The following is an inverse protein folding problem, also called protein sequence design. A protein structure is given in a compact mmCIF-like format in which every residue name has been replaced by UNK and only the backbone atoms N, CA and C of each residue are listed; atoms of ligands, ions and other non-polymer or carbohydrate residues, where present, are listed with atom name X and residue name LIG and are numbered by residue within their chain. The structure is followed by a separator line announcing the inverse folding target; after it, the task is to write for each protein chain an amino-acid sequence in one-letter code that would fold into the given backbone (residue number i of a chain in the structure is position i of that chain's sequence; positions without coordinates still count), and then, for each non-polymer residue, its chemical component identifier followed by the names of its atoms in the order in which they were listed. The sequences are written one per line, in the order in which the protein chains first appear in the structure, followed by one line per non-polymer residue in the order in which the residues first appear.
data_IF_690096961246
#
_entry.id   IF_690096961246
#
_cell.length_a   1.000
_cell.length_b   1.000
_cell.length_c   1.000
_cell.angle_alpha   90.00
_cell.angle_beta   90.00
_cell.angle_gamma   90.00
#
_symmetry.space_group_name_H-M   'P 1'
#
loop_
_entity.id
_entity.type
_entity.pdbx_description
1 polymer ?
#
# COMPACT_ATOMS: atom_id res chain seq x y z
N UNK A 1 1.38 7.01 -65.13
CA UNK A 1 0.91 7.82 -64.13
C UNK A 1 -0.23 6.51 -63.67
N UNK A 2 -0.08 6.10 -62.50
CA UNK A 2 -1.37 5.69 -61.75
C UNK A 2 -1.44 5.38 -60.21
N UNK A 3 -2.23 5.96 -59.52
CA UNK A 3 -2.09 5.94 -58.49
C UNK A 3 -2.32 4.94 -57.40
N UNK A 4 -1.88 4.21 -56.58
CA UNK A 4 -2.01 3.09 -55.66
C UNK A 4 -2.96 3.68 -54.56
N UNK A 5 -3.73 3.26 -54.03
CA UNK A 5 -4.65 3.36 -52.60
C UNK A 5 -3.45 3.17 -51.68
N UNK A 6 -3.47 3.89 -50.90
CA UNK A 6 -2.93 3.46 -49.07
C UNK A 6 -3.77 2.88 -48.39
N UNK A 7 -3.86 1.62 -48.58
CA UNK A 7 -4.66 0.52 -46.97
C UNK A 7 -4.20 0.66 -45.66
N UNK A 8 -4.74 1.18 -45.01
CA UNK A 8 -5.43 1.12 -43.55
C UNK A 8 -4.40 0.48 -42.66
N UNK A 9 -4.33 1.39 -41.73
CA UNK A 9 -4.47 1.07 -39.99
C UNK A 9 -3.07 0.23 -39.21
N UNK A 10 -2.68 0.78 -38.75
CA UNK A 10 -1.78 0.48 -37.54
C UNK A 10 -2.82 -0.33 -36.57
N UNK A 11 -2.65 -1.85 -36.53
CA UNK A 11 -2.75 -2.63 -35.40
C UNK A 11 -2.10 -2.77 -34.22
N UNK A 12 -3.23 -2.54 -32.39
CA UNK A 12 -2.22 -3.46 -32.05
C UNK A 12 -1.63 -2.31 -30.84
N UNK A 13 -2.03 -0.84 -30.24
CA UNK A 13 -2.00 -0.72 -29.11
C UNK A 13 -1.66 -2.15 -28.60
N UNK A 14 -0.10 -2.30 -27.83
CA UNK A 14 -0.07 -3.29 -26.90
C UNK A 14 0.26 -2.74 -25.15
N UNK A 15 -1.14 -2.61 -24.95
CA UNK A 15 -1.43 -2.18 -23.62
C UNK A 15 -0.60 -2.98 -22.83
N UNK A 16 0.91 -3.25 -22.61
CA UNK A 16 1.18 -3.62 -21.82
C UNK A 16 0.62 -3.93 -20.74
N UNK A 17 -0.17 -4.27 -19.82
CA UNK A 17 -0.75 -4.74 -18.72
C UNK A 17 0.13 -5.34 -17.79
N UNK A 18 0.95 -3.86 -17.17
CA UNK A 18 1.81 -3.96 -16.33
C UNK A 18 1.30 -4.88 -15.09
N UNK A 19 1.37 -5.87 -14.46
CA UNK A 19 0.98 -6.30 -13.85
C UNK A 19 1.23 -5.95 -12.52
N UNK A 20 0.56 -5.08 -11.28
CA UNK A 20 1.20 -4.79 -10.29
C UNK A 20 2.56 -5.21 -9.94
N UNK A 21 3.72 -4.35 -9.99
CA UNK A 21 4.75 -5.35 -9.49
C UNK A 21 4.85 -5.17 -7.68
N UNK A 22 4.02 -6.79 -6.84
CA UNK A 22 3.33 -6.32 -5.54
C UNK A 22 4.73 -6.50 -4.70
N UNK A 23 5.07 -5.83 -4.14
CA UNK A 23 6.00 -5.99 -3.37
C UNK A 23 5.13 -6.73 -1.50
N UNK A 24 5.52 -7.73 -0.99
CA UNK A 24 5.05 -8.18 0.30
C UNK A 24 5.60 -7.19 1.55
N UNK A 25 4.44 -7.09 2.31
CA UNK A 25 4.73 -6.10 3.68
C UNK A 25 4.13 -7.80 4.64
N UNK A 26 4.69 -7.79 5.35
CA UNK A 26 3.99 -8.64 6.68
C UNK A 26 4.83 -8.48 8.13
N UNK A 27 4.28 -8.99 9.14
CA UNK A 27 4.98 -8.97 10.16
C UNK A 27 4.79 -9.92 10.94
N UNK A 28 5.59 -10.20 11.96
CA UNK A 28 5.46 -10.74 13.11
C UNK A 28 5.64 -10.42 14.38
N UNK A 29 4.75 -10.80 15.80
CA UNK A 29 5.15 -10.13 16.62
C UNK A 29 6.52 -9.84 17.48
N UNK A 30 7.44 -11.15 17.26
CA UNK A 30 8.61 -11.08 17.67
C UNK A 30 9.35 -10.73 16.83
N UNK A 31 9.47 -10.82 15.95
CA UNK A 31 10.50 -10.01 14.71
C UNK A 31 10.54 -8.76 13.74
N UNK A 32 9.22 -7.99 13.87
CA UNK A 32 8.58 -6.83 13.63
C UNK A 32 8.36 -6.94 12.00
N UNK A 33 8.20 -5.57 11.76
CA UNK A 33 7.70 -5.82 10.14
C UNK A 33 8.82 -5.75 9.48
N UNK A 34 8.60 -6.89 8.06
CA UNK A 34 8.86 -7.16 6.74
C UNK A 34 8.96 -6.71 5.61
N UNK A 35 9.35 -6.86 4.89
CA UNK A 35 8.91 -6.28 3.00
C UNK A 35 9.87 -6.90 2.75
N UNK A 36 9.39 -7.59 1.65
CA UNK A 36 10.23 -7.99 0.71
C UNK A 36 9.64 -7.78 -0.93
N UNK A 37 10.54 -7.53 -1.93
CA UNK A 37 10.12 -7.35 -3.24
C UNK A 37 9.70 -8.32 -3.82
N UNK A 38 8.70 -7.86 -5.23
CA UNK A 38 8.22 -9.16 -6.03
C UNK A 38 9.00 -10.15 -6.04
N UNK A 39 10.91 -10.01 -6.35
CA UNK A 39 11.66 -11.00 -6.56
C UNK A 39 11.46 -11.79 -4.86
N UNK A 40 11.35 -11.60 -4.51
CA UNK A 40 11.72 -11.94 -2.74
C UNK A 40 12.99 -11.55 -2.23
N UNK A 41 13.78 -10.70 -2.47
CA UNK A 41 14.37 -9.72 -2.50
C UNK A 41 13.80 -8.77 -1.15
N UNK A 42 15.24 -8.90 0.28
CA UNK A 42 14.68 -7.87 1.14
C UNK A 42 14.59 -6.49 0.87
N UNK A 43 13.73 -5.71 1.17
CA UNK A 43 12.86 -4.07 0.60
C UNK A 43 12.76 -3.55 1.96
N UNK A 44 12.89 -2.45 2.11
CA UNK A 44 12.86 -1.36 3.16
C UNK A 44 11.61 -0.38 2.86
N UNK A 45 11.07 1.09 4.02
CA UNK A 45 10.23 1.83 3.27
C UNK A 45 10.99 2.91 3.35
N UNK A 46 10.59 3.80 2.54
CA UNK A 46 10.80 5.31 2.20
C UNK A 46 10.01 6.41 2.73
N UNK A 47 10.42 7.66 3.26
CA UNK A 47 9.21 8.66 3.21
C UNK A 47 9.62 9.69 2.01
N UNK A 48 7.86 9.79 1.69
CA UNK A 48 8.21 10.60 0.20
C UNK A 48 7.65 11.48 0.59
N UNK A 49 8.29 12.85 0.57
CA UNK A 49 7.83 14.55 0.46
C UNK A 49 6.94 14.40 -0.84
N UNK A 50 5.74 15.29 -0.98
CA UNK A 50 5.07 16.15 -2.10
C UNK A 50 5.83 16.71 -3.27
N UNK A 51 7.08 16.74 -3.45
CA UNK A 51 8.20 16.68 -4.82
C UNK A 51 8.24 15.13 -4.92
N UNK A 52 8.13 14.10 -4.77
CA UNK A 52 8.79 12.77 -5.14
C UNK A 52 9.76 12.29 -4.52
N UNK A 53 10.06 13.32 -3.77
CA UNK A 53 12.09 12.94 -3.20
C UNK A 53 11.45 12.00 -2.10
N UNK A 54 13.03 11.19 -1.65
CA UNK A 54 12.85 10.35 -0.93
C UNK A 54 13.67 11.23 0.15
N UNK A 55 13.07 11.52 2.00
CA UNK A 55 13.43 12.24 3.10
C UNK A 55 13.96 11.74 3.59
N UNK A 56 13.35 10.36 4.37
CA UNK A 56 14.17 9.05 5.35
C UNK A 56 13.64 7.97 4.20
N UNK A 57 14.64 6.78 4.45
CA UNK A 57 14.51 5.90 4.19
C UNK A 57 15.11 4.46 5.02
N UNK A 58 14.41 3.37 5.00
CA UNK A 58 16.02 2.18 5.83
C UNK A 58 15.08 1.52 7.00
N UNK A 59 16.17 0.92 7.79
CA UNK A 59 15.83 0.32 8.79
C UNK A 59 14.63 1.21 10.01
N UNK A 60 15.11 2.39 10.41
CA UNK A 60 14.95 3.23 10.95
C UNK A 60 13.65 3.49 10.73
N UNK A 61 13.15 3.83 9.66
CA UNK A 61 11.59 4.48 9.03
C UNK A 61 10.65 2.87 9.64
N UNK A 62 11.15 1.67 9.01
CA UNK A 62 10.83 0.48 9.26
C UNK A 62 10.31 0.23 10.58
N UNK A 63 11.09 0.50 11.68
CA UNK A 63 11.00 0.61 13.03
C UNK A 63 10.00 1.32 13.51
N UNK A 64 10.05 2.86 13.06
CA UNK A 64 9.11 4.00 13.80
C UNK A 64 7.83 3.61 13.45
N UNK A 65 7.82 3.09 12.02
CA UNK A 65 6.27 2.64 11.82
C UNK A 65 5.78 1.80 12.04
N UNK A 66 6.57 0.85 12.52
CA UNK A 66 6.05 -0.46 13.59
C UNK A 66 5.46 0.24 15.00
N UNK A 67 6.66 0.72 15.60
CA UNK A 67 6.94 1.31 16.99
C UNK A 67 5.05 2.09 16.96
N UNK A 68 4.93 2.96 15.82
CA UNK A 68 3.31 4.25 15.88
C UNK A 68 2.95 3.11 16.18
N UNK A 69 2.72 2.19 14.98
CA UNK A 69 1.64 1.58 14.87
C UNK A 69 0.82 0.32 15.81
N UNK A 70 2.02 0.13 16.59
CA UNK A 70 1.65 -0.81 17.22
C UNK A 70 1.43 0.09 18.70
N UNK A 71 1.90 1.23 19.16
CA UNK A 71 1.76 2.18 20.23
C UNK A 71 0.07 2.65 20.18
N UNK A 72 -0.07 2.96 18.62
CA UNK A 72 -1.59 3.62 18.40
C UNK A 72 -2.54 2.55 18.71
N UNK A 73 -2.53 1.07 18.07
CA UNK A 73 -3.23 0.00 18.50
C UNK A 73 -3.53 -0.13 19.92
N UNK A 74 -2.56 -0.39 20.79
CA UNK A 74 -2.02 -0.26 22.77
C UNK A 74 -3.16 0.85 23.05
N UNK A 75 -2.91 1.46 22.24
CA UNK A 75 -3.49 3.19 23.01
C UNK A 75 -5.49 2.85 23.05
N UNK A 76 -5.69 2.37 21.80
CA UNK A 76 -6.96 2.13 21.53
C UNK A 76 -7.65 1.08 22.44
N UNK A 77 -6.94 -0.16 22.33
CA UNK A 77 -7.00 -0.79 23.64
C UNK A 77 -7.12 -0.80 25.10
N UNK A 78 -6.74 0.09 25.13
CA UNK A 78 -6.39 0.98 26.62
C UNK A 78 -7.09 1.96 27.04
N UNK A 79 -8.15 2.36 26.00
CA UNK A 79 -9.38 2.93 25.96
C UNK A 79 -8.59 4.59 26.10
N UNK A 80 -7.12 4.93 25.82
CA UNK A 80 -6.53 6.12 26.15
C UNK A 80 -6.74 7.04 25.08
N UNK A 81 -7.92 6.80 23.87
CA UNK A 81 -8.05 7.42 22.84
C UNK A 81 -9.52 7.91 22.60
N UNK A 82 -10.38 8.37 23.61
CA UNK A 82 -12.00 8.37 23.48
C UNK A 82 -12.80 7.69 22.41
N UNK A 83 -12.74 6.65 23.12
CA UNK A 83 -13.81 5.76 21.92
C UNK A 83 -15.09 6.04 23.36
N UNK A 84 -16.06 6.27 22.07
CA UNK A 84 -17.44 6.25 23.08
C UNK A 84 -18.70 5.66 21.70
N UNK A 85 -19.21 4.45 22.29
CA UNK A 85 -20.01 3.75 21.56
C UNK A 85 -21.16 3.64 21.93
N UNK A 86 -22.11 3.51 20.74
CA UNK A 86 -23.51 3.81 20.91
C UNK A 86 -24.32 3.03 19.85
N UNK A 87 -25.30 1.94 19.99
CA UNK A 87 -26.23 1.13 19.29
C UNK A 87 -27.78 1.80 20.15
N UNK A 88 -28.49 1.95 19.00
CA UNK A 88 -29.90 1.78 19.13
C UNK A 88 -30.71 0.43 18.89
N UNK A 89 -31.96 0.00 19.80
CA UNK A 89 -32.31 -1.04 19.38
C UNK A 89 -33.12 -1.22 17.88
N UNK A 90 -32.98 -1.73 16.93
CA UNK A 90 -34.08 -1.94 15.95
C UNK A 90 -34.95 -2.61 16.46
N UNK A 91 -36.35 -1.91 16.02
CA UNK A 91 -37.80 -2.36 15.98
C UNK A 91 -37.71 -3.74 15.29
N UNK A 92 -38.64 -4.77 15.84
CA UNK A 92 -38.72 -5.98 15.10
C UNK A 92 -39.29 -5.85 14.05
N UNK A 93 -38.80 -6.20 12.98
CA UNK A 93 -39.98 -6.18 11.45
C UNK A 93 -39.94 -7.30 11.23
N UNK A 94 -40.85 -8.58 11.23
CA UNK A 94 -42.51 -8.22 11.62
C UNK A 94 -43.15 -8.89 12.08
#
# INVERSE_FOLDING_TARGET
MMMKPPTGIARGDDVQVVTPITSTISAVSFQGLQITTPNGEPATLAVIDVQGRIIDSGPNVMRAVWDVAIRSYRNFLMGTGHLRVLSKPSPMNE
#
